data_IF_786807791426
#
_entry.id   IF_786807791426
#
_cell.length_a   1.000
_cell.length_b   1.000
_cell.length_c   1.000
_cell.angle_alpha   90.00
_cell.angle_beta   90.00
_cell.angle_gamma   90.00
#
_symmetry.space_group_name_H-M   'P 1'
#
loop_
_entity.id
_entity.type
_entity.pdbx_description
1 polymer ?
#
# COMPACT_ATOMS: atom_id res chain seq x y z
N UNK A 1 -4.21 -23.92 4.77
CA UNK A 1 -3.91 -23.10 6.06
C UNK A 1 -4.17 -21.41 5.71
N UNK A 2 -4.55 -20.84 6.52
CA UNK A 2 -4.62 -19.51 6.07
C UNK A 2 -3.26 -18.48 6.90
N UNK A 3 -2.93 -17.49 5.91
CA UNK A 3 -1.52 -16.97 6.27
C UNK A 3 -1.89 -15.33 6.54
N UNK A 4 -1.42 -14.37 7.44
CA UNK A 4 -1.00 -12.82 6.56
C UNK A 4 -0.38 -12.98 6.18
N UNK A 5 -0.98 -11.96 4.91
CA UNK A 5 -0.13 -11.31 3.52
C UNK A 5 -0.52 -9.89 3.68
N UNK A 6 0.81 -9.05 3.40
CA UNK A 6 0.81 -7.76 2.96
C UNK A 6 0.85 -7.45 2.02
N UNK A 7 0.18 -6.75 0.71
CA UNK A 7 -0.10 -5.91 -0.36
C UNK A 7 0.19 -4.64 -0.32
N UNK A 8 1.45 -4.54 -0.91
CA UNK A 8 1.37 -2.90 -1.62
C UNK A 8 1.29 -2.79 -3.30
N UNK A 9 1.32 -1.61 -3.16
CA UNK A 9 1.88 -1.05 -4.77
C UNK A 9 2.93 -1.55 -5.31
N UNK A 10 3.23 -2.07 -6.41
CA UNK A 10 4.08 -2.33 -7.06
C UNK A 10 4.47 -0.45 -7.16
N UNK A 11 5.51 -0.17 -7.08
CA UNK A 11 6.69 1.29 -7.92
C UNK A 11 6.41 0.50 -9.07
N UNK A 12 5.29 1.26 -9.97
CA UNK A 12 5.92 1.26 -11.62
C UNK A 12 7.14 1.89 -11.75
N UNK A 13 8.36 0.66 -12.16
CA UNK A 13 9.60 1.61 -12.66
C UNK A 13 9.52 2.81 -13.60
N UNK A 14 8.58 3.16 -13.85
CA UNK A 14 8.38 3.94 -14.76
C UNK A 14 7.58 5.38 -14.04
N UNK A 15 7.16 5.11 -12.78
CA UNK A 15 6.70 6.13 -11.77
C UNK A 15 7.52 6.64 -10.76
N UNK A 16 9.14 6.63 -11.27
CA UNK A 16 10.27 7.05 -10.34
C UNK A 16 10.42 8.68 -11.13
N UNK A 17 9.98 9.57 -9.54
CA UNK A 17 9.63 11.04 -10.00
C UNK A 17 11.37 10.98 -10.34
N UNK A 18 12.39 11.25 -10.92
CA UNK A 18 13.75 11.57 -11.06
C UNK A 18 13.86 12.37 -10.02
N UNK A 19 14.78 11.76 -8.82
CA UNK A 19 15.33 12.40 -8.12
C UNK A 19 16.14 13.52 -8.81
N UNK A 20 15.62 15.08 -8.86
CA UNK A 20 16.39 16.11 -8.91
C UNK A 20 17.55 16.55 -8.04
N UNK A 21 18.73 16.71 -8.68
CA UNK A 21 20.40 16.23 -7.70
C UNK A 21 20.21 17.54 -7.07
N UNK A 22 20.18 17.44 -5.91
CA UNK A 22 20.79 19.23 -4.88
C UNK A 22 21.62 20.03 -5.37
N UNK A 23 21.14 21.19 -5.49
CA UNK A 23 21.99 22.83 -5.74
C UNK A 23 21.58 23.47 -6.12
N UNK A 24 21.27 25.18 -5.45
CA UNK A 24 22.44 25.47 -4.86
C UNK A 24 21.24 26.73 -3.86
N UNK A 25 21.73 27.05 -2.93
CA UNK A 25 21.44 28.14 -1.49
C UNK A 25 20.92 29.27 -2.13
N UNK A 26 19.74 29.14 -1.13
CA UNK A 26 19.73 31.30 -0.98
C UNK A 26 18.68 31.37 0.51
N UNK A 27 19.52 31.62 1.61
CA UNK A 27 19.21 32.29 2.84
C UNK A 27 17.62 32.35 2.68
N UNK A 28 16.30 31.83 3.28
CA UNK A 28 15.24 31.86 3.74
C UNK A 28 14.47 31.09 4.55
N UNK A 29 14.27 31.77 5.90
CA UNK A 29 13.38 31.02 7.07
C UNK A 29 11.86 30.53 6.45
N UNK A 30 12.00 29.01 6.24
CA UNK A 30 10.64 28.48 6.01
C UNK A 30 9.31 29.16 6.60
N UNK A 31 8.35 29.73 5.91
CA UNK A 31 7.26 29.86 6.65
C UNK A 31 6.88 29.08 7.38
N UNK A 32 6.14 28.85 8.06
CA UNK A 32 5.54 27.19 9.01
C UNK A 32 4.45 26.73 7.95
N UNK A 33 4.52 25.40 7.82
CA UNK A 33 3.61 25.06 6.68
C UNK A 33 2.35 25.06 7.50
N UNK A 34 1.10 25.77 6.13
CA UNK A 34 0.05 25.77 6.63
C UNK A 34 -0.80 24.77 6.81
N UNK A 35 -1.61 25.02 8.11
CA UNK A 35 -1.87 23.62 8.64
C UNK A 35 -3.18 23.43 7.49
N UNK A 36 -3.51 24.15 6.43
CA UNK A 36 -4.43 23.45 5.22
C UNK A 36 -3.98 22.62 4.23
N UNK A 37 -2.43 22.63 3.79
CA UNK A 37 -2.01 21.80 3.22
C UNK A 37 -1.63 20.04 4.07
N UNK A 38 -1.88 20.04 4.91
CA UNK A 38 -1.35 18.89 5.70
C UNK A 38 -3.09 18.27 5.37
N UNK A 39 -4.34 18.84 5.59
CA UNK A 39 -5.91 18.13 5.53
C UNK A 39 -6.19 17.63 4.17
N UNK A 40 -5.17 18.49 3.07
CA UNK A 40 -5.40 18.25 1.66
C UNK A 40 -4.71 16.65 1.50
N UNK A 41 -3.30 16.57 2.34
CA UNK A 41 -2.68 16.04 1.42
C UNK A 41 -3.25 14.73 2.55
N UNK A 42 -3.79 14.54 3.28
CA UNK A 42 -3.76 13.80 4.26
C UNK A 42 -5.44 12.93 3.84
N UNK A 43 -6.03 13.68 3.27
CA UNK A 43 -7.26 13.37 2.03
C UNK A 43 -6.87 12.74 0.94
N UNK A 44 -6.16 13.34 -0.01
CA UNK A 44 -5.54 12.63 -0.92
C UNK A 44 -4.64 11.27 -0.47
N UNK A 45 -4.27 10.85 0.87
CA UNK A 45 -3.49 9.92 1.08
C UNK A 45 -4.94 8.89 1.34
N UNK A 46 -5.60 9.47 1.92
CA UNK A 46 -7.06 8.84 2.00
C UNK A 46 -7.77 7.84 1.18
N UNK A 47 -7.84 8.96 -0.47
CA UNK A 47 -8.37 8.42 -1.09
C UNK A 47 -7.21 7.31 -2.23
N UNK A 48 -6.09 7.55 -1.76
CA UNK A 48 -5.42 6.62 -2.59
C UNK A 48 -5.71 5.13 -1.91
N UNK A 49 -5.26 5.53 -0.64
CA UNK A 49 -5.67 3.81 0.14
C UNK A 49 -6.45 3.11 0.14
N UNK A 50 -8.30 4.17 -0.44
CA UNK A 50 -9.45 3.52 -0.62
C UNK A 50 -9.40 3.14 -2.28
N UNK A 51 -8.92 3.54 -2.90
CA UNK A 51 -8.59 3.10 -4.04
C UNK A 51 -7.90 1.82 -4.54
N UNK A 52 -6.34 1.85 -3.48
CA UNK A 52 -5.67 0.82 -3.84
C UNK A 52 -6.47 -0.12 -2.89
N UNK A 53 -7.43 -0.32 -1.75
CA UNK A 53 -7.77 -1.29 -1.29
C UNK A 53 -9.32 -2.22 -2.70
N UNK A 54 -9.87 -0.78 -3.51
CA UNK A 54 -10.95 -1.80 -4.31
C UNK A 54 -10.09 -2.11 -4.89
N UNK A 55 -9.05 -1.62 -5.66
CA UNK A 55 -8.22 -2.48 -6.73
C UNK A 55 -7.90 -3.89 -5.99
N UNK A 56 -7.51 -4.06 -4.77
CA UNK A 56 -6.77 -5.38 -4.72
C UNK A 56 -8.29 -6.28 -4.28
N UNK A 57 -9.50 -5.36 -3.79
CA UNK A 57 -10.58 -6.31 -3.56
C UNK A 57 -11.22 -6.93 -5.08
N UNK A 58 -11.27 -6.06 -6.30
CA UNK A 58 -11.75 -6.01 -7.60
C UNK A 58 -10.93 -7.47 -8.31
N UNK A 59 -9.81 -7.61 -7.92
CA UNK A 59 -8.28 -8.44 -8.12
C UNK A 59 -8.49 -10.03 -7.63
N UNK A 60 -9.16 -9.76 -6.47
CA UNK A 60 -9.41 -11.15 -5.79
C UNK A 60 -11.35 -11.92 -5.92
N UNK A 61 -12.46 -10.61 -6.45
CA UNK A 61 -13.15 -11.37 -7.01
C UNK A 61 -12.63 -11.41 -8.41
N UNK A 62 -12.20 -10.97 -9.58
CA UNK A 62 -12.06 -11.59 -10.54
C UNK A 62 -11.92 -12.93 -10.79
N UNK A 63 -10.29 -12.87 -9.72
CA UNK A 63 -9.88 -14.29 -9.64
C UNK A 63 -10.13 -15.14 -8.87
N UNK A 64 -11.61 -14.89 -9.35
CA UNK A 64 -12.67 -16.10 -7.74
C UNK A 64 -11.96 -16.43 -6.44
N UNK A 65 -11.23 -15.75 -5.63
CA UNK A 65 -10.63 -15.78 -4.72
C UNK A 65 -11.55 -15.41 -3.33
N UNK A 66 -12.49 -14.98 -3.57
CA UNK A 66 -13.40 -14.39 -2.17
C UNK A 66 -13.46 -15.83 -1.73
N UNK A 67 -13.72 -17.05 -1.43
CA UNK A 67 -13.59 -18.08 -0.61
C UNK A 67 -12.49 -18.34 0.20
N UNK A 68 -11.44 -17.93 -0.63
CA UNK A 68 -9.67 -18.01 0.05
C UNK A 68 -9.23 -17.08 0.90
N UNK A 69 -10.27 -15.55 1.01
CA UNK A 69 -9.99 -15.01 1.92
C UNK A 69 -11.11 -14.90 3.05
N UNK A 70 -10.24 -14.79 4.29
CA UNK A 70 -11.01 -14.87 5.96
C UNK A 70 -11.30 -13.64 6.10
N UNK A 71 -10.35 -12.46 5.94
CA UNK A 71 -10.27 -11.15 6.42
C UNK A 71 -9.66 -10.12 5.46
N UNK A 72 -9.82 -9.10 5.16
CA UNK A 72 -9.45 -8.11 4.92
C UNK A 72 -9.21 -6.88 5.54
N UNK A 73 -7.77 -6.16 6.02
CA UNK A 73 -8.03 -5.00 6.78
C UNK A 73 -8.81 -3.69 5.51
N UNK A 74 -9.72 -2.80 6.91
CA UNK A 74 -10.23 -1.92 5.81
C UNK A 74 -9.40 -0.31 5.34
N UNK A 75 -9.70 -0.09 4.68
CA UNK A 75 -8.17 0.95 3.94
C UNK A 75 -8.14 2.21 4.78
N UNK A 76 -6.95 2.65 4.99
CA UNK A 76 -6.31 3.45 5.39
C UNK A 76 -5.37 4.54 5.35
N UNK A 77 -4.61 5.49 5.78
CA UNK A 77 -4.20 6.30 5.19
C UNK A 77 -2.64 5.90 4.15
N UNK A 78 -2.51 4.80 4.32
CA UNK A 78 -1.39 4.37 3.57
C UNK A 78 -2.15 2.95 2.35
N UNK A 79 -1.32 3.47 1.10
CA UNK A 79 -2.27 2.21 0.28
C UNK A 79 -1.57 0.80 0.48
N UNK A 80 -2.11 0.71 1.53
CA UNK A 80 -1.59 -1.15 1.50
C UNK A 80 -2.76 -2.38 2.43
N UNK A 81 -2.58 -2.94 1.64
CA UNK A 81 -3.98 -4.17 2.36
C UNK A 81 -3.26 -5.26 2.74
N UNK A 82 -3.94 -5.13 4.07
CA UNK A 82 -3.43 -6.45 4.93
C UNK A 82 -4.53 -8.11 4.87
N UNK A 83 -4.02 -8.88 4.12
CA UNK A 83 -5.52 -10.08 4.34
C UNK A 83 -4.55 -11.28 5.41
N UNK A 84 -6.18 -11.69 5.47
CA UNK A 84 -6.04 -13.28 6.04
C UNK A 84 -6.63 -14.30 4.80
N UNK A 85 -5.20 -14.53 4.45
CA UNK A 85 -6.06 -15.90 2.70
C UNK A 85 -5.18 -16.66 2.76
N UNK A 86 -5.70 -17.75 1.82
CA UNK A 86 -5.04 -18.95 1.59
C UNK A 86 -3.38 -18.45 1.02
N UNK A 87 -2.34 -19.52 0.46
CA UNK A 87 -1.13 -19.34 -0.17
C UNK A 87 -1.82 -19.43 -1.74
N UNK A 88 -2.60 -19.56 -2.04
CA UNK A 88 -3.41 -19.64 -3.32
C UNK A 88 -3.56 -18.10 -3.73
N UNK A 89 -4.08 -17.37 -2.71
CA UNK A 89 -4.31 -15.87 -2.79
C UNK A 89 -3.09 -15.01 -2.91
N UNK A 90 -1.79 -15.47 -2.28
CA UNK A 90 -0.31 -14.91 -2.51
C UNK A 90 0.31 -14.95 -3.42
N UNK A 91 0.23 -16.87 -4.15
CA UNK A 91 0.73 -16.68 -5.44
C UNK A 91 0.18 -15.80 -6.16
N UNK A 92 -1.18 -15.67 -6.40
CA UNK A 92 -1.84 -15.00 -7.65
C UNK A 92 -1.64 -13.77 -7.38
N UNK A 93 -1.50 -12.64 -6.22
CA UNK A 93 -0.84 -11.47 -6.29
C UNK A 93 0.43 -11.43 -6.23
N UNK A 94 1.49 -12.12 -6.43
CA UNK A 94 2.69 -11.96 -6.89
C UNK A 94 3.13 -12.09 -8.01
N UNK A 95 2.03 -12.64 -8.68
CA UNK A 95 1.86 -13.25 -10.19
C UNK A 95 1.41 -11.73 -10.90
N UNK A 96 0.71 -10.79 -10.43
CA UNK A 96 0.16 -9.84 -10.59
C UNK A 96 0.87 -8.22 -10.74
N UNK A 97 1.15 -7.75 -11.48
CA UNK A 97 2.38 -7.16 -11.58
C UNK A 97 2.05 -5.44 -11.10
N UNK A 98 0.69 -5.63 -10.37
CA UNK A 98 0.26 -4.26 -10.04
C UNK A 98 0.53 -4.12 -8.29
N UNK A 99 1.29 -5.47 -8.06
CA UNK A 99 0.95 -5.78 -6.79
C UNK A 99 2.30 -6.01 -6.14
N UNK A 100 2.96 -5.64 -4.93
CA UNK A 100 4.00 -6.58 -4.28
C UNK A 100 3.70 -7.17 -2.86
N UNK A 101 3.17 -8.34 -2.92
CA UNK A 101 2.79 -9.19 -1.51
C UNK A 101 3.43 -9.93 -0.73
N UNK A 102 3.64 -10.64 -0.11
CA UNK A 102 4.76 -10.88 0.87
C UNK A 102 3.41 -11.24 2.12
N UNK A 103 4.06 -12.26 2.97
CA UNK A 103 4.41 -13.26 3.91
C UNK A 103 4.02 -11.86 5.13
N UNK A 104 3.66 -11.88 5.96
CA UNK A 104 3.84 -11.13 7.43
C UNK A 104 4.93 -11.29 8.23
N UNK A 105 6.07 -11.43 8.37
CA UNK A 105 6.88 -11.59 9.29
C UNK A 105 6.38 -11.70 11.02
N UNK A 106 5.35 -12.98 12.05
CA UNK A 106 5.30 -12.85 12.92
C UNK A 106 6.84 -12.84 13.77
N UNK A 107 7.01 -11.40 14.07
CA UNK A 107 7.97 -10.95 14.90
C UNK A 107 7.60 -11.84 16.61
N UNK A 108 8.05 -13.03 17.00
CA UNK A 108 7.87 -13.23 18.49
C UNK A 108 8.77 -12.78 19.13
N UNK A 109 8.57 -11.48 19.46
CA UNK A 109 9.42 -10.88 20.59
C UNK A 109 9.33 -11.74 21.97
N UNK A 110 10.41 -12.60 22.35
CA UNK A 110 11.11 -13.11 23.61
C UNK A 110 11.26 -12.36 24.54
N UNK A 111 10.20 -11.89 25.33
CA UNK A 111 10.74 -10.63 26.43
C UNK A 111 11.42 -11.98 27.74
#
# INVERSE_FOLDING_TARGET
MFIEIIVLPREDDDRSPKRRPARASAKASPPAPEKRGRAELAQAWRDEGKAFHGAVLEFIKAQHLLGAVKWMSEPGLLPQVTLVASDRVLEKLQSEPRFAAGRSLSMTLQT
#
